data_IF_688156052679
#
_entry.id   IF_688156052679
#
_cell.length_a   1.000
_cell.length_b   1.000
_cell.length_c   1.000
_cell.angle_alpha   90.00
_cell.angle_beta   90.00
_cell.angle_gamma   90.00
#
_symmetry.space_group_name_H-M   'P 1'
#
loop_
_entity.id
_entity.type
_entity.pdbx_description
1 polymer ?
#
# COMPACT_ATOMS: atom_id res chain seq x y z
N UNK A 1 22.52 10.51 -3.12
CA UNK A 1 23.68 9.61 -3.00
C UNK A 1 22.96 9.06 -4.58
N UNK A 2 24.31 9.46 -5.73
CA UNK A 2 24.25 9.10 -7.39
C UNK A 2 25.02 7.72 -7.42
N UNK A 3 24.65 6.93 -8.28
CA UNK A 3 25.07 5.54 -8.62
C UNK A 3 26.77 5.80 -8.77
N UNK A 4 27.19 6.90 -9.64
CA UNK A 4 28.79 7.04 -9.35
C UNK A 4 29.04 7.00 -8.37
N UNK A 5 28.69 7.74 -7.21
CA UNK A 5 29.74 7.40 -6.04
C UNK A 5 29.33 6.31 -5.92
N UNK A 6 28.63 5.23 -5.72
CA UNK A 6 28.20 3.62 -5.41
C UNK A 6 29.58 3.11 -6.42
N UNK A 7 29.71 3.88 -7.74
CA UNK A 7 30.64 3.14 -8.70
C UNK A 7 31.68 3.00 -8.05
N UNK A 8 32.40 4.42 -7.54
CA UNK A 8 33.58 4.31 -7.01
C UNK A 8 33.80 3.59 -5.84
N UNK A 9 33.19 3.70 -4.86
CA UNK A 9 33.15 2.97 -3.82
C UNK A 9 33.60 1.82 -3.93
N UNK A 10 32.93 0.73 -4.89
CA UNK A 10 32.95 -0.27 -5.46
C UNK A 10 34.31 -0.67 -5.83
N UNK A 11 34.73 0.08 -6.76
CA UNK A 11 36.22 -0.16 -7.45
C UNK A 11 36.90 0.13 -6.43
N UNK A 12 37.00 1.09 -5.15
CA UNK A 12 38.23 1.44 -4.42
C UNK A 12 37.89 -0.18 -3.82
N UNK A 13 36.74 -0.87 -3.04
CA UNK A 13 36.81 -1.93 -2.57
C UNK A 13 37.27 -3.27 -3.39
N UNK A 14 37.45 -3.25 -4.40
CA UNK A 14 37.82 -4.56 -5.06
C UNK A 14 39.34 -4.26 -5.65
N UNK A 15 39.94 -3.16 -5.18
CA UNK A 15 41.46 -2.63 -5.19
C UNK A 15 41.95 -3.11 -3.60
N UNK A 16 40.93 -2.98 -2.48
CA UNK A 16 41.41 -3.55 -1.40
C UNK A 16 41.24 -4.86 -1.36
N UNK A 17 40.26 -5.83 -2.17
CA UNK A 17 40.24 -6.91 -1.85
C UNK A 17 40.92 -7.70 -2.38
N UNK A 18 41.09 -7.14 -3.86
CA UNK A 18 42.57 -7.80 -4.84
C UNK A 18 44.04 -7.79 -4.10
N UNK A 19 44.17 -6.63 -2.76
CA UNK A 19 45.41 -6.12 -2.25
C UNK A 19 45.68 -7.40 -1.08
N UNK A 20 43.68 -7.59 -0.26
CA UNK A 20 43.94 -8.85 0.63
C UNK A 20 44.25 -10.23 0.06
N UNK A 21 44.43 -10.43 -1.00
CA UNK A 21 44.64 -11.54 -1.84
C UNK A 21 43.01 -12.57 -3.03
N UNK A 22 42.35 -11.90 -2.64
CA UNK A 22 41.23 -12.56 -2.88
C UNK A 22 40.53 -12.16 -4.10
N UNK A 23 41.41 -12.56 -5.09
CA UNK A 23 41.27 -12.50 -7.48
C UNK A 23 40.05 -12.44 -7.25
N UNK A 24 39.00 -13.68 -7.19
CA UNK A 24 37.73 -14.05 -7.69
C UNK A 24 36.86 -13.02 -7.03
N UNK A 25 37.20 -12.28 -5.80
CA UNK A 25 35.78 -11.16 -5.29
C UNK A 25 36.22 -9.81 -5.66
N UNK A 26 37.70 -9.75 -5.85
CA UNK A 26 38.18 -8.07 -6.46
C UNK A 26 37.29 -8.37 -8.28
N UNK A 27 37.76 -9.32 -9.03
CA UNK A 27 37.41 -9.38 -10.42
C UNK A 27 35.34 -9.13 -10.66
N UNK A 28 34.86 -10.05 -9.25
CA UNK A 28 33.54 -10.26 -9.72
C UNK A 28 33.39 -8.52 -8.66
N UNK A 29 33.89 -7.91 -7.75
CA UNK A 29 33.56 -6.46 -7.66
C UNK A 29 33.81 -5.20 -8.76
N UNK A 30 34.25 -5.48 -9.63
CA UNK A 30 35.13 -4.85 -10.59
C UNK A 30 34.03 -5.17 -11.84
N UNK A 31 33.71 -5.92 -11.93
CA UNK A 31 32.44 -6.41 -12.80
C UNK A 31 31.20 -5.99 -12.79
N UNK A 32 30.57 -5.81 -11.94
CA UNK A 32 29.73 -5.29 -10.96
C UNK A 32 29.80 -3.79 -10.85
N UNK A 33 31.10 -2.83 -10.54
CA UNK A 33 31.29 -1.85 -10.70
C UNK A 33 30.99 -1.08 -12.32
N UNK A 34 31.64 -2.35 -13.11
CA UNK A 34 31.08 -2.07 -14.76
C UNK A 34 30.05 -1.84 -15.35
N UNK A 35 29.21 -2.68 -14.54
CA UNK A 35 27.59 -2.63 -14.67
C UNK A 35 26.69 -1.92 -14.26
N UNK A 36 27.40 -0.87 -13.15
CA UNK A 36 26.90 0.43 -12.81
C UNK A 36 27.22 1.71 -13.48
N UNK A 37 28.04 1.29 -14.72
CA UNK A 37 28.42 2.71 -15.27
C UNK A 37 27.01 2.97 -16.35
N UNK A 38 25.71 1.97 -16.66
CA UNK A 38 24.96 2.83 -17.68
C UNK A 38 23.90 3.23 -16.65
N UNK A 39 24.41 3.38 -15.76
CA UNK A 39 23.34 4.15 -14.55
C UNK A 39 23.65 5.99 -13.55
N UNK A 40 24.85 5.63 -14.22
CA UNK A 40 25.85 6.44 -13.37
C UNK A 40 25.18 8.03 -12.86
N UNK A 41 24.13 8.64 -13.97
CA UNK A 41 23.95 9.88 -13.82
C UNK A 41 22.46 9.30 -12.53
N UNK A 42 21.83 8.02 -12.35
CA UNK A 42 20.91 8.06 -11.80
C UNK A 42 21.43 8.26 -10.09
N UNK A 43 20.38 8.18 -9.47
CA UNK A 43 20.09 8.25 -8.02
C UNK A 43 19.90 6.95 -7.47
N UNK A 44 20.50 6.48 -5.95
CA UNK A 44 20.37 5.04 -5.82
C UNK A 44 18.76 4.50 -5.67
N UNK A 45 18.10 5.75 -5.44
CA UNK A 45 16.65 5.37 -5.30
C UNK A 45 15.71 4.94 -6.44
N UNK A 46 16.50 5.52 -7.79
CA UNK A 46 15.61 5.15 -8.79
C UNK A 46 16.84 3.86 -9.39
N UNK A 47 17.80 3.44 -9.40
CA UNK A 47 18.69 2.67 -9.27
C UNK A 47 17.68 1.23 -8.52
N UNK A 48 17.72 1.69 -7.54
CA UNK A 48 16.81 0.21 -6.55
C UNK A 48 15.42 0.08 -7.24
N UNK A 49 14.83 0.97 -7.69
CA UNK A 49 13.18 1.01 -8.09
C UNK A 49 13.51 0.73 -9.11
N UNK A 50 14.45 0.25 -10.39
CA UNK A 50 14.61 0.10 -11.39
C UNK A 50 15.15 -1.59 -11.08
N UNK A 51 15.85 -1.89 -10.12
CA UNK A 51 16.44 -2.99 -9.70
C UNK A 51 14.93 -4.34 -9.42
N UNK A 52 13.91 -3.80 -8.54
CA UNK A 52 12.57 -4.17 -7.99
C UNK A 52 11.75 -4.35 -9.18
N UNK A 53 11.38 -3.57 -10.28
CA UNK A 53 10.81 -3.99 -11.64
C UNK A 53 11.36 -4.70 -12.20
N UNK A 54 13.22 -4.88 -12.46
CA UNK A 54 13.75 -5.98 -12.90
C UNK A 54 13.63 -7.79 -12.74
N UNK A 55 13.28 -7.66 -11.71
CA UNK A 55 13.14 -8.93 -10.50
C UNK A 55 11.98 -8.76 -10.53
N UNK A 56 10.95 -8.24 -10.87
CA UNK A 56 9.52 -8.47 -11.02
C UNK A 56 9.57 -9.12 -12.36
N UNK A 57 10.02 -8.69 -13.33
CA UNK A 57 9.90 -8.59 -14.90
C UNK A 57 10.49 -10.20 -15.22
N UNK A 58 11.98 -10.40 -14.46
CA UNK A 58 12.38 -11.80 -14.42
C UNK A 58 11.40 -12.91 -14.16
N UNK A 59 10.10 -12.06 -12.82
CA UNK A 59 9.66 -13.41 -12.37
C UNK A 59 8.27 -14.03 -13.07
N UNK A 60 8.06 -12.54 -13.29
CA UNK A 60 6.32 -12.87 -14.00
C UNK A 60 6.10 -12.50 -15.54
N UNK A 61 7.41 -12.17 -16.28
CA UNK A 61 7.33 -11.49 -17.63
C UNK A 61 6.58 -10.38 -17.94
N UNK A 62 5.69 -9.92 -16.87
CA UNK A 62 5.28 -9.00 -17.25
C UNK A 62 5.85 -7.46 -16.99
N UNK A 63 6.11 -6.30 -17.90
CA UNK A 63 6.83 -5.23 -17.95
C UNK A 63 5.14 -3.81 -17.38
N UNK A 64 5.52 -3.87 -16.08
CA UNK A 64 4.63 -2.98 -15.74
C UNK A 64 4.61 -1.55 -16.88
N UNK A 65 3.58 -1.37 -17.93
CA UNK A 65 3.39 -0.48 -19.00
C UNK A 65 2.38 0.72 -17.78
N UNK A 66 3.09 1.08 -17.22
CA UNK A 66 2.89 2.91 -16.84
C UNK A 66 4.21 2.86 -15.37
N UNK A 67 4.35 3.97 -15.28
CA UNK A 67 5.21 4.98 -14.36
C UNK A 67 4.10 4.78 -13.38
N UNK A 68 4.01 4.07 -12.59
CA UNK A 68 3.98 3.91 -11.02
C UNK A 68 5.01 4.81 -10.83
N UNK A 69 4.69 6.21 -10.10
CA UNK A 69 5.73 6.97 -9.29
C UNK A 69 4.98 6.48 -8.12
N UNK A 70 6.01 5.37 -7.47
CA UNK A 70 5.39 5.00 -5.80
C UNK A 70 6.01 6.28 -5.24
N UNK A 71 5.39 6.71 -5.06
CA UNK A 71 5.34 8.11 -3.56
C UNK A 71 5.37 6.98 -2.63
N UNK A 72 6.52 6.99 -1.88
CA UNK A 72 6.91 6.22 -0.73
C UNK A 72 5.18 6.45 0.36
N UNK A 73 4.48 6.30 0.59
CA UNK A 73 3.09 5.90 1.43
C UNK A 73 4.23 6.30 2.78
N UNK A 74 3.24 7.57 3.09
CA UNK A 74 3.39 8.11 4.33
C UNK A 74 3.34 6.94 5.32
N UNK A 75 3.85 6.78 6.27
CA UNK A 75 3.26 5.18 7.67
C UNK A 75 1.80 5.98 7.78
N UNK A 76 1.22 5.02 7.48
CA UNK A 76 -0.37 5.19 7.95
C UNK A 76 -0.22 5.03 9.59
N UNK A 77 -0.91 5.89 10.44
CA UNK A 77 -1.59 5.91 11.96
C UNK A 77 -2.42 4.76 11.92
N UNK A 78 -1.56 3.53 12.33
CA UNK A 78 -2.99 1.90 12.72
C UNK A 78 -3.64 2.76 14.21
N UNK A 79 -3.39 3.85 14.86
CA UNK A 79 -3.91 4.06 15.99
C UNK A 79 -5.21 4.77 15.05
N UNK A 80 -5.60 5.61 14.30
CA UNK A 80 -6.94 5.91 13.64
C UNK A 80 -7.55 5.09 12.64
N UNK A 81 -6.75 3.83 12.10
CA UNK A 81 -7.13 2.65 11.81
C UNK A 81 -8.04 1.77 12.27
N UNK A 82 -7.39 1.52 13.48
CA UNK A 82 -7.86 1.06 14.38
C UNK A 82 -9.04 1.58 15.22
N UNK A 83 -8.96 2.55 15.64
CA UNK A 83 -10.25 3.49 15.94
C UNK A 83 -11.45 3.71 14.95
N UNK A 84 -10.88 3.65 13.96
CA UNK A 84 -12.06 3.62 12.65
C UNK A 84 -12.50 2.35 12.46
N UNK A 85 -12.26 0.92 12.53
CA UNK A 85 -12.54 -0.25 12.83
C UNK A 85 -13.32 -0.47 13.46
N UNK A 86 -13.15 0.13 14.73
CA UNK A 86 -13.94 -0.21 16.08
C UNK A 86 -15.38 0.52 15.57
N UNK A 87 -15.46 1.32 15.58
CA UNK A 87 -16.44 2.44 15.33
C UNK A 87 -17.03 1.88 14.00
N UNK A 88 -16.52 1.03 13.24
CA UNK A 88 -17.22 0.52 12.02
C UNK A 88 -17.95 -0.91 12.96
N UNK A 89 -17.56 -1.53 13.49
CA UNK A 89 -18.16 -2.78 14.31
C UNK A 89 -19.27 -2.25 15.44
N UNK A 90 -18.71 -1.29 15.76
CA UNK A 90 -20.08 -0.69 16.79
C UNK A 90 -21.46 -0.75 15.72
N UNK A 91 -20.81 0.42 15.01
CA UNK A 91 -21.99 0.42 14.09
C UNK A 91 -22.67 -0.84 13.50
N UNK A 92 -22.03 -1.82 13.49
CA UNK A 92 -22.53 -3.55 12.66
C UNK A 92 -23.29 -3.68 13.77
N UNK A 93 -22.86 -3.85 15.06
CA UNK A 93 -23.81 -4.02 16.25
C UNK A 93 -25.15 -3.14 16.37
N UNK A 94 -25.29 -1.80 15.91
CA UNK A 94 -26.31 -1.09 16.07
C UNK A 94 -27.33 -1.55 14.92
N UNK A 95 -26.51 -1.91 13.68
CA UNK A 95 -27.81 -2.10 12.68
C UNK A 95 -28.16 -3.45 12.81
N UNK A 96 -28.13 -4.25 13.90
CA UNK A 96 -28.75 -5.58 14.37
C UNK A 96 -29.69 -4.86 15.01
N UNK A 97 -29.61 -3.49 15.73
CA UNK A 97 -30.82 -3.19 16.72
C UNK A 97 -31.78 -2.81 15.69
N UNK A 98 -33.41 -2.68 16.40
CA UNK A 98 -34.47 -2.44 15.70
C UNK A 98 -34.36 -1.03 15.87
N UNK A 99 -33.83 -0.32 16.33
CA UNK A 99 -33.69 1.36 16.91
C UNK A 99 -32.72 2.24 15.90
N UNK A 100 -31.91 1.57 15.06
CA UNK A 100 -30.72 1.96 14.09
C UNK A 100 -31.65 2.73 12.91
N UNK A 101 -30.99 4.13 12.92
CA UNK A 101 -31.43 5.13 11.82
C UNK A 101 -30.44 5.30 10.98
N UNK A 102 -30.95 5.18 9.42
CA UNK A 102 -29.97 6.08 8.57
C UNK A 102 -28.99 7.03 8.56
N UNK A 103 -29.35 8.47 9.82
CA UNK A 103 -29.21 9.46 9.89
C UNK A 103 -27.74 9.34 10.85
N UNK A 104 -27.92 8.14 11.72
CA UNK A 104 -26.64 7.67 12.39
C UNK A 104 -25.36 7.22 11.73
N UNK A 105 -26.03 6.38 10.85
CA UNK A 105 -24.86 6.00 9.85
C UNK A 105 -24.18 7.46 9.15
N UNK A 106 -25.02 8.27 8.63
CA UNK A 106 -24.71 9.33 7.80
C UNK A 106 -23.27 10.20 8.54
N UNK A 107 -24.01 10.19 9.99
CA UNK A 107 -23.31 10.90 11.07
C UNK A 107 -21.87 10.66 11.07
N UNK A 108 -21.82 9.11 11.40
CA UNK A 108 -20.74 8.26 11.93
C UNK A 108 -19.87 8.54 10.26
N UNK A 109 -20.38 8.30 9.47
CA UNK A 109 -19.45 8.70 8.03
C UNK A 109 -18.47 9.94 7.69
N UNK A 110 -19.84 10.99 8.33
CA UNK A 110 -19.32 12.17 8.46
C UNK A 110 -17.89 12.57 9.00
N UNK A 111 -18.04 12.04 10.56
CA UNK A 111 -16.66 11.81 11.42
C UNK A 111 -16.01 11.24 11.28
N UNK A 112 -16.19 9.90 10.35
CA UNK A 112 -14.67 9.37 9.29
C UNK A 112 -14.30 9.67 8.34
N UNK A 113 -14.91 10.49 7.35
CA UNK A 113 -14.80 11.52 6.23
C UNK A 113 -13.34 12.83 7.09
N UNK A 114 -13.97 13.50 8.11
CA UNK A 114 -13.37 14.35 8.60
C UNK A 114 -11.74 13.77 9.39
N UNK A 115 -11.88 12.37 9.85
CA UNK A 115 -10.72 11.59 10.98
C UNK A 115 -10.08 11.06 9.65
N UNK A 116 -10.05 10.62 8.89
CA UNK A 116 -9.19 9.49 7.73
C UNK A 116 -8.77 10.25 6.82
N UNK A 117 -7.31 10.34 6.86
CA UNK A 117 -6.90 11.02 5.03
C UNK A 117 -7.17 10.12 4.27
N UNK A 118 -6.88 10.06 2.84
CA UNK A 118 -7.34 9.43 1.88
C UNK A 118 -6.67 8.18 1.87
N UNK A 119 -5.33 8.11 2.11
CA UNK A 119 -5.01 6.60 2.44
C UNK A 119 -5.25 6.12 3.02
N UNK A 120 -5.62 6.39 4.24
CA UNK A 120 -6.13 5.79 5.55
C UNK A 120 -7.70 5.07 4.86
N UNK A 121 -7.78 6.13 4.31
CA UNK A 121 -9.37 5.02 3.99
C UNK A 121 -9.72 4.14 2.95
N UNK A 122 -8.41 4.40 1.78
CA UNK A 122 -8.11 3.50 0.93
C UNK A 122 -7.84 2.05 1.46
N UNK A 123 -6.83 2.36 2.70
CA UNK A 123 -6.22 1.38 3.23
C UNK A 123 -7.56 0.59 4.27
N UNK A 124 -8.56 1.19 5.23
CA UNK A 124 -9.59 0.57 5.45
C UNK A 124 -10.86 0.14 4.33
N UNK A 125 -11.03 0.78 3.71
CA UNK A 125 -11.63 -0.21 2.28
C UNK A 125 -10.82 -1.56 2.03
N UNK A 126 -9.79 -1.62 2.20
CA UNK A 126 -9.08 -2.80 1.84
C UNK A 126 -9.28 -4.10 2.91
N UNK A 127 -8.88 -3.23 4.02
CA UNK A 127 -8.91 -4.51 5.20
C UNK A 127 -10.64 -4.66 5.02
N UNK A 128 -11.74 -4.36 5.01
CA UNK A 128 -13.12 -4.70 4.35
C UNK A 128 -13.38 -5.26 3.33
N UNK A 129 -12.16 -5.54 2.67
CA UNK A 129 -12.09 -5.92 1.11
C UNK A 129 -12.96 -5.47 0.21
N UNK A 130 -12.86 -4.31 0.06
CA UNK A 130 -13.94 -3.74 -0.56
C UNK A 130 -12.83 -3.54 -1.58
N UNK A 131 -12.73 -4.13 -2.71
CA UNK A 131 -12.25 -3.92 -3.84
C UNK A 131 -12.67 -2.78 -4.92
N UNK A 132 -12.07 -1.70 -5.77
CA UNK A 132 -12.12 -1.11 -6.73
C UNK A 132 -12.13 0.39 -6.20
N UNK A 133 -12.08 0.66 -5.17
CA UNK A 133 -11.83 2.48 -4.16
C UNK A 133 -10.70 2.54 -5.01
N UNK A 134 -10.55 4.07 -5.49
CA UNK A 134 -9.66 4.67 -6.12
C UNK A 134 -9.99 6.09 -5.08
N UNK A 135 -10.68 6.35 -4.72
CA UNK A 135 -10.91 7.53 -3.78
C UNK A 135 -11.32 7.26 -2.59
N UNK A 136 -10.92 8.45 -1.87
CA UNK A 136 -11.92 8.46 -0.40
C UNK A 136 -13.14 8.21 -0.48
N UNK A 137 -14.18 9.17 -1.39
CA UNK A 137 -15.55 9.24 -1.51
C UNK A 137 -15.64 8.07 -1.77
N UNK A 138 -15.03 7.05 -2.62
CA UNK A 138 -15.98 6.26 -3.16
C UNK A 138 -15.35 4.90 -2.45
N UNK A 139 -14.14 4.92 -1.28
CA UNK A 139 -14.09 4.18 -0.03
C UNK A 139 -15.73 4.48 1.13
N UNK A 140 -15.67 5.41 1.23
CA UNK A 140 -16.68 5.45 2.29
C UNK A 140 -18.16 5.09 1.47
N UNK A 141 -18.51 5.86 0.68
CA UNK A 141 -19.47 4.97 -0.28
C UNK A 141 -19.63 3.68 -0.34
N UNK A 142 -18.84 3.12 -0.51
CA UNK A 142 -18.39 1.50 -0.91
C UNK A 142 -19.48 1.08 0.60
N UNK A 143 -18.27 1.37 1.91
CA UNK A 143 -18.70 0.85 3.19
C UNK A 143 -20.41 1.71 3.72
N UNK A 144 -20.69 2.41 3.06
CA UNK A 144 -21.56 2.77 3.59
C UNK A 144 -23.14 1.36 2.97
N UNK A 145 -22.98 1.29 1.32
CA UNK A 145 -23.84 0.53 0.62
C UNK A 145 -23.54 -0.71 1.36
N UNK A 146 -22.24 -0.96 1.67
CA UNK A 146 -22.35 -2.43 2.59
C UNK A 146 -23.29 -2.90 4.14
N UNK A 147 -23.16 -1.56 4.62
CA UNK A 147 -23.84 -1.08 5.91
C UNK A 147 -25.22 -1.54 5.76
N UNK A 148 -25.61 -0.19 4.63
CA UNK A 148 -27.20 -0.44 4.23
C UNK A 148 -27.59 -1.74 3.60
N UNK A 149 -27.23 -2.72 2.68
CA UNK A 149 -27.14 -3.59 2.65
C UNK A 149 -27.24 -4.91 3.53
N UNK A 150 -26.26 -4.80 4.72
CA UNK A 150 -26.88 -5.79 5.53
C UNK A 150 -27.73 -5.26 6.70
N UNK A 151 -28.47 -3.88 6.62
CA UNK A 151 -29.60 -3.66 7.31
C UNK A 151 -30.64 -4.02 6.54
N UNK A 152 -30.79 -4.07 5.15
CA UNK A 152 -31.92 -4.65 4.15
C UNK A 152 -32.09 -6.14 4.42
N UNK A 153 -30.99 -6.87 4.70
CA UNK A 153 -31.04 -8.17 4.34
C UNK A 153 -31.61 -8.67 6.08
N UNK A 154 -30.83 -7.88 6.88
CA UNK A 154 -31.66 -8.01 8.22
C UNK A 154 -33.17 -8.00 8.42
N UNK A 155 -33.40 -7.23 8.06
CA UNK A 155 -34.89 -6.62 7.80
C UNK A 155 -35.82 -7.34 7.25
N UNK A 156 -35.20 -8.06 6.11
CA UNK A 156 -35.87 -9.29 4.87
C UNK A 156 -36.12 -10.51 6.20
N UNK A 157 -34.88 -11.11 6.65
CA UNK A 157 -34.60 -12.24 7.30
C UNK A 157 -35.80 -11.52 8.66
N UNK A 158 -35.90 -10.40 9.77
CA UNK A 158 -36.95 -10.71 10.48
C UNK A 158 -37.80 -10.36 9.88
N UNK A 159 -38.89 -10.43 9.03
CA UNK A 159 -40.28 -10.09 8.12
C UNK A 159 -40.17 -11.50 8.08
N UNK A 160 -39.62 -12.44 7.28
CA UNK A 160 -39.21 -13.77 6.97
C UNK A 160 -39.68 -14.18 8.22
N UNK A 161 -39.40 -14.81 9.50
CA UNK A 161 -39.52 -14.99 10.42
C UNK A 161 -40.78 -14.47 11.49
N UNK A 162 -41.41 -13.82 11.13
CA UNK A 162 -42.54 -12.96 11.50
C UNK A 162 -43.47 -13.95 11.21
N UNK A 163 -43.88 -14.39 9.76
CA UNK A 163 -44.90 -14.98 8.72
C UNK A 163 -44.35 -16.55 9.07
#
# INVERSE_FOLDING_TARGET
>A
MHVAALQQYVQALAEAVRAAGSKTAADDLQRAATALAPFAGWTIAQWADFLHQAETYQRTGVLPTGRSRSRAAKPLDESKLAAAQQALQQLEEQITQPQFSFAQLDSVLRQLDKQLSRDEALALAQRLQLVGCRTKKAALEKIAEQLRERRLQFQRAALIQST
#
